data_IF_670631766639
#
_entry.id   IF_670631766639
#
_cell.length_a   1.000
_cell.length_b   1.000
_cell.length_c   1.000
_cell.angle_alpha   90.00
_cell.angle_beta   90.00
_cell.angle_gamma   90.00
#
_symmetry.space_group_name_H-M   'P 1'
#
loop_
_entity.id
_entity.type
_entity.pdbx_description
1 polymer ?
#
# COMPACT_ATOMS: atom_id res chain seq x y z
N UNK A 1 -10.36 11.97 43.76
CA UNK A 1 -10.36 11.75 42.27
C UNK A 1 -10.79 10.69 41.80
N UNK A 2 -12.39 10.85 41.14
CA UNK A 2 -12.78 9.73 40.66
C UNK A 2 -12.63 9.22 39.58
N UNK A 3 -12.82 7.83 39.17
CA UNK A 3 -12.48 6.99 38.20
C UNK A 3 -13.03 7.77 36.79
N UNK A 4 -14.49 8.72 37.04
CA UNK A 4 -14.78 9.67 35.63
C UNK A 4 -13.45 10.55 35.09
N UNK A 5 -12.64 10.98 36.26
CA UNK A 5 -11.59 12.21 35.43
C UNK A 5 -10.49 11.80 34.82
N UNK A 6 -10.19 10.54 34.82
CA UNK A 6 -9.43 9.82 33.98
C UNK A 6 -9.69 8.99 32.65
N UNK A 7 -11.01 9.49 32.39
CA UNK A 7 -12.17 9.13 31.21
C UNK A 7 -11.83 10.20 30.11
N UNK A 8 -11.65 11.48 30.70
CA UNK A 8 -11.88 12.52 29.52
C UNK A 8 -9.76 12.75 28.62
N UNK A 9 -9.40 11.54 28.16
CA UNK A 9 -8.54 11.57 27.33
C UNK A 9 -8.57 12.59 26.14
N UNK A 10 -8.43 13.31 25.98
CA UNK A 10 -8.25 14.27 25.20
C UNK A 10 -9.02 13.93 23.57
N UNK A 11 -10.17 14.51 23.68
CA UNK A 11 -10.77 14.02 22.61
C UNK A 11 -9.90 14.90 21.33
N UNK A 12 -9.64 13.62 20.20
CA UNK A 12 -8.59 14.16 19.05
C UNK A 12 -9.48 15.14 18.72
N UNK A 13 -8.40 16.02 18.05
CA UNK A 13 -8.71 17.17 16.72
C UNK A 13 -8.74 17.01 15.29
N UNK A 14 -8.76 15.65 15.53
CA UNK A 14 -9.51 15.05 13.56
C UNK A 14 -10.78 15.25 13.78
N UNK A 15 -10.84 15.76 12.33
CA UNK A 15 -11.87 15.90 11.48
C UNK A 15 -12.24 14.71 10.88
N UNK A 16 -11.14 13.67 10.64
CA UNK A 16 -11.81 12.42 10.65
C UNK A 16 -10.21 11.89 10.93
N UNK A 17 -10.76 10.14 10.88
CA UNK A 17 -9.45 9.06 11.17
C UNK A 17 -9.30 8.02 9.43
N UNK A 18 -8.78 8.16 8.59
CA UNK A 18 -8.84 7.44 7.73
C UNK A 18 -7.53 6.68 7.33
N UNK A 19 -7.37 5.61 6.95
CA UNK A 19 -5.95 5.06 6.24
C UNK A 19 -5.93 4.26 5.28
N UNK A 20 -5.01 4.97 3.81
CA UNK A 20 -4.75 4.08 3.12
C UNK A 20 -4.06 2.85 3.57
N UNK A 21 -4.72 1.50 3.13
CA UNK A 21 -3.56 0.49 3.08
C UNK A 21 -3.99 -0.04 1.67
N UNK A 22 -3.90 0.53 0.87
CA UNK A 22 -2.73 -0.14 -0.42
C UNK A 22 -1.38 -0.29 -0.34
N UNK A 23 -0.73 -1.50 -1.48
CA UNK A 23 0.16 -1.94 -1.41
C UNK A 23 1.54 -1.28 -1.80
N UNK A 24 3.02 -0.91 -1.97
CA UNK A 24 3.53 -0.52 -3.01
C UNK A 24 3.28 -0.28 -4.17
N UNK A 25 3.03 1.14 -4.75
CA UNK A 25 3.05 1.33 -6.17
C UNK A 25 1.35 1.41 -6.45
N UNK A 26 0.73 1.27 -5.42
CA UNK A 26 -1.05 1.24 -5.84
C UNK A 26 -1.66 2.76 -5.96
N UNK A 27 -0.48 3.30 -5.64
CA UNK A 27 -0.96 5.60 -5.57
C UNK A 27 -1.17 5.54 -4.08
N UNK A 28 -0.53 5.04 -3.18
CA UNK A 28 -0.32 5.52 -1.75
C UNK A 28 0.23 6.93 -1.50
N UNK A 29 1.17 6.91 -2.43
CA UNK A 29 1.72 8.58 -1.90
C UNK A 29 0.59 9.92 -2.69
N UNK A 30 0.13 9.09 -3.62
CA UNK A 30 -1.22 10.33 -4.41
C UNK A 30 -2.53 10.24 -3.43
N UNK A 31 -2.15 9.36 -2.35
CA UNK A 31 -3.68 9.53 -1.16
C UNK A 31 -3.37 10.38 -0.35
N UNK A 32 -1.72 10.39 0.00
CA UNK A 32 -1.16 11.05 1.28
C UNK A 32 -1.75 12.65 0.37
N UNK A 33 -0.99 13.35 -0.60
CA UNK A 33 -0.36 14.51 -1.23
C UNK A 33 -2.49 14.93 -1.74
N UNK A 34 -3.33 14.27 -1.90
CA UNK A 34 -4.90 14.49 -1.95
C UNK A 34 -5.76 15.09 -0.86
N UNK A 35 -5.12 14.31 0.33
CA UNK A 35 -5.15 15.11 1.68
C UNK A 35 -4.21 16.52 2.28
N UNK A 36 -3.60 16.92 1.44
CA UNK A 36 -2.27 18.07 1.27
C UNK A 36 -3.26 18.70 2.28
N UNK A 37 -4.14 19.46 2.39
CA UNK A 37 -4.77 20.53 3.53
C UNK A 37 -5.86 19.82 4.52
N UNK A 38 -5.07 18.59 4.78
CA UNK A 38 -5.25 17.88 6.08
C UNK A 38 -3.62 17.55 6.54
N UNK A 39 -3.76 16.96 8.04
CA UNK A 39 -2.92 16.29 8.36
C UNK A 39 -2.64 14.96 7.95
N UNK A 40 -1.95 15.42 7.03
CA UNK A 40 -1.40 13.98 6.15
C UNK A 40 -0.40 13.57 5.63
N UNK A 41 -0.26 12.12 6.15
CA UNK A 41 1.33 11.80 5.97
C UNK A 41 1.37 10.33 5.01
N UNK A 42 2.50 10.50 4.28
CA UNK A 42 3.07 9.31 3.38
C UNK A 42 3.99 8.68 4.06
N UNK A 43 3.54 6.96 4.65
CA UNK A 43 5.13 6.61 5.28
C UNK A 43 5.35 6.99 6.55
N UNK A 44 4.48 7.97 7.19
CA UNK A 44 5.34 7.89 8.53
C UNK A 44 5.57 6.69 9.31
N UNK A 45 7.05 7.77 9.98
CA UNK A 45 7.55 6.42 10.72
C UNK A 45 7.66 5.39 10.28
N UNK A 46 8.52 5.22 8.97
CA UNK A 46 8.57 4.40 7.99
C UNK A 46 9.52 2.97 8.34
N UNK A 47 10.70 3.64 9.08
CA UNK A 47 11.97 2.80 9.07
C UNK A 47 11.58 1.73 10.63
N UNK A 48 10.90 2.50 11.18
CA UNK A 48 10.91 1.95 12.79
C UNK A 48 9.37 1.03 12.88
N UNK A 49 8.33 1.15 12.18
CA UNK A 49 7.43 0.44 11.79
C UNK A 49 7.46 -0.79 11.16
N UNK A 50 8.16 -0.69 9.92
CA UNK A 50 8.63 -1.53 8.91
C UNK A 50 9.67 -2.79 10.22
N UNK A 51 10.53 -1.79 11.02
CA UNK A 51 11.30 -3.02 11.62
C UNK A 51 10.29 -3.94 13.22
N UNK A 52 9.29 -2.88 13.84
CA UNK A 52 8.07 -4.02 14.45
C UNK A 52 7.37 -4.67 13.66
N UNK A 53 6.73 -4.77 12.05
CA UNK A 53 6.35 -5.49 11.55
C UNK A 53 7.65 -6.74 11.56
N UNK A 54 8.39 -6.74 11.29
CA UNK A 54 9.24 -7.80 11.32
C UNK A 54 9.77 -8.14 12.24
N UNK A 55 9.42 -7.81 13.33
CA UNK A 55 10.00 -8.51 14.78
C UNK A 55 9.14 -9.31 15.02
N UNK A 56 7.24 -8.79 14.89
CA UNK A 56 6.37 -9.47 14.73
C UNK A 56 6.43 -10.45 14.31
N UNK A 57 6.10 -10.41 12.85
CA UNK A 57 5.81 -11.65 12.10
C UNK A 57 7.21 -12.38 12.22
N UNK A 58 8.19 -12.30 12.80
CA UNK A 58 9.17 -13.30 13.05
C UNK A 58 9.54 -13.88 14.58
N UNK A 59 8.28 -13.39 15.18
CA UNK A 59 8.32 -13.76 16.77
C UNK A 59 9.16 -13.05 18.08
N UNK A 60 9.55 -11.98 17.87
CA UNK A 60 10.66 -11.85 18.24
C UNK A 60 9.66 -10.72 19.17
N UNK A 61 8.37 -10.38 19.01
CA UNK A 61 7.36 -9.69 19.74
C UNK A 61 6.13 -9.67 19.83
N UNK A 62 5.82 -10.01 21.04
CA UNK A 62 3.98 -10.38 21.40
C UNK A 62 2.96 -9.53 20.29
N UNK A 63 1.75 -10.02 20.06
CA UNK A 63 0.75 -9.19 19.48
C UNK A 63 0.65 -7.93 19.98
N UNK A 64 0.56 -8.34 21.94
CA UNK A 64 0.20 -6.99 22.33
C UNK A 64 1.43 -6.29 22.38
N UNK A 65 2.37 -6.70 22.47
CA UNK A 65 3.92 -5.23 22.11
C UNK A 65 3.19 -4.62 20.83
N UNK A 66 3.24 -5.36 19.84
CA UNK A 66 3.16 -4.94 18.33
C UNK A 66 1.51 -3.78 18.63
N UNK A 67 0.75 -4.22 18.95
CA UNK A 67 -0.27 -3.65 19.09
C UNK A 67 -0.32 -2.50 19.93
N UNK A 68 0.49 -2.47 21.05
CA UNK A 68 0.93 -1.32 21.83
C UNK A 68 1.53 -0.25 21.06
N UNK A 69 2.72 -0.84 20.47
CA UNK A 69 3.31 0.22 19.30
C UNK A 69 2.21 0.72 17.89
N UNK A 70 1.05 0.26 17.53
CA UNK A 70 0.91 0.57 16.87
C UNK A 70 -0.60 1.64 17.11
N UNK A 71 -0.41 1.38 18.66
CA UNK A 71 -1.72 2.33 19.08
C UNK A 71 -0.68 3.68 19.47
N UNK A 72 0.96 3.53 19.56
CA UNK A 72 1.52 4.22 20.01
C UNK A 72 1.78 5.35 18.57
N UNK A 73 2.20 4.55 17.50
CA UNK A 73 2.27 5.58 16.33
C UNK A 73 0.95 6.77 15.90
N UNK A 74 -0.34 5.72 15.95
CA UNK A 74 -1.61 6.72 15.54
C UNK A 74 -1.46 7.81 16.59
N UNK A 75 -1.25 7.73 18.00
CA UNK A 75 -0.88 8.91 18.47
C UNK A 75 -0.11 9.82 18.06
N UNK A 76 0.81 8.89 17.66
CA UNK A 76 2.25 10.08 17.80
C UNK A 76 2.30 11.17 16.08
N UNK A 77 1.67 10.38 15.17
CA UNK A 77 1.49 11.09 14.10
C UNK A 77 0.39 12.22 14.30
N UNK A 78 -0.99 11.98 14.98
CA UNK A 78 -2.35 12.34 15.43
C UNK A 78 -2.96 12.68 13.72
N UNK A 79 -2.44 11.54 12.98
CA UNK A 79 -2.90 11.77 11.57
C UNK A 79 -4.49 11.97 11.11
N UNK A 80 -5.47 13.00 10.14
CA UNK A 80 -6.06 12.70 9.59
C UNK A 80 -6.13 11.52 8.51
N UNK A 81 -4.92 11.68 7.79
CA UNK A 81 -5.08 10.73 6.75
C UNK A 81 -3.64 9.89 6.68
N UNK A 82 -3.53 8.54 7.46
CA UNK A 82 -2.24 8.23 7.14
C UNK A 82 -2.24 6.98 6.05
N UNK A 83 -1.46 7.54 4.87
CA UNK A 83 -1.48 6.41 3.91
C UNK A 83 0.00 5.93 4.27
N UNK A 84 0.26 4.56 4.48
CA UNK A 84 1.40 3.99 4.05
C UNK A 84 1.57 2.80 3.37
N UNK A 85 2.60 1.86 2.70
CA UNK A 85 2.48 0.67 2.25
C UNK A 85 2.62 -0.40 3.02
N UNK A 86 2.98 -0.07 4.08
CA UNK A 86 2.42 -0.83 4.85
C UNK A 86 1.41 -1.28 6.14
N UNK A 87 0.29 -0.15 5.73
CA UNK A 87 -0.63 -0.11 6.63
C UNK A 87 -1.79 -1.71 6.55
N UNK A 88 -1.73 -2.17 5.86
CA UNK A 88 -2.41 -3.56 5.89
C UNK A 88 -1.87 -4.63 6.47
N UNK A 89 -0.46 -4.65 7.17
CA UNK A 89 0.26 -5.46 8.01
C UNK A 89 -0.49 -5.80 8.79
N UNK A 90 -0.84 -4.81 9.35
CA UNK A 90 -1.75 -4.54 10.77
C UNK A 90 -2.90 -4.06 10.73
N UNK A 91 -4.21 -3.96 9.36
CA UNK A 91 -5.55 -3.59 9.41
C UNK A 91 -6.51 -3.98 10.64
N UNK A 92 -5.92 -5.59 10.40
CA UNK A 92 -7.28 -6.38 11.84
C UNK A 92 -6.63 -5.40 13.54
N UNK A 93 -5.97 -4.70 13.68
CA UNK A 93 -5.75 -3.89 15.19
C UNK A 93 -6.32 -2.38 14.46
N UNK A 94 -6.29 -1.53 13.80
CA UNK A 94 -6.78 -0.71 13.22
C UNK A 94 -8.45 -0.96 13.37
N UNK A 95 -8.99 -1.87 12.62
CA UNK A 95 -10.65 -2.20 12.63
C UNK A 95 -10.98 -2.01 14.05
N UNK A 96 -9.93 -2.76 14.77
CA UNK A 96 -10.70 -3.02 15.80
C UNK A 96 -10.65 -1.95 17.03
N UNK A 97 -9.31 -0.98 17.22
CA UNK A 97 -9.27 -0.73 17.65
C UNK A 97 -9.69 1.22 17.05
N UNK A 98 -10.22 1.37 15.91
CA UNK A 98 -10.58 2.29 15.77
C UNK A 98 -12.13 2.04 15.01
N UNK A 99 -12.89 2.25 15.86
CA UNK A 99 -14.61 2.19 15.41
C UNK A 99 -15.32 2.52 14.02
N UNK A 100 -14.58 3.88 14.50
CA UNK A 100 -15.18 5.49 13.41
C UNK A 100 -14.08 5.69 12.32
N UNK A 101 -12.76 5.11 11.96
CA UNK A 101 -12.16 5.01 10.93
C UNK A 101 -12.47 4.21 9.80
N UNK A 102 -12.10 5.44 8.61
CA UNK A 102 -12.33 5.04 7.09
C UNK A 102 -10.82 4.30 6.80
N UNK A 103 -11.34 3.41 5.71
CA UNK A 103 -10.13 2.77 5.17
C UNK A 103 -10.25 3.00 3.42
N UNK A 104 -9.08 3.49 2.98
CA UNK A 104 -9.04 3.44 1.65
C UNK A 104 -7.96 2.48 0.79
N UNK A 105 -9.03 1.36 0.23
CA UNK A 105 -7.77 0.50 -0.54
C UNK A 105 -7.67 0.73 -2.05
N UNK A 106 -6.38 1.69 -1.96
CA UNK A 106 -5.59 1.55 -3.55
C UNK A 106 -5.29 0.06 -3.75
N UNK A 107 -5.73 0.14 -5.71
CA UNK A 107 -5.61 -1.58 -5.70
C UNK A 107 -5.08 -0.84 -7.39
N UNK A 108 -4.17 -1.23 -7.64
CA UNK A 108 -2.86 -1.94 -9.16
C UNK A 108 -2.96 -3.38 -9.79
N UNK A 109 -3.98 -2.90 -11.68
CA UNK A 109 -3.84 -4.88 -11.58
C UNK A 109 -1.93 -4.92 -11.80
N UNK A 110 -2.05 -5.92 -11.85
CA UNK A 110 -0.55 -6.68 -11.40
C UNK A 110 0.14 -6.99 -12.54
N UNK A 111 0.15 -6.54 -14.06
CA UNK A 111 0.82 -6.01 -15.02
C UNK A 111 1.69 -4.61 -14.83
N UNK A 112 0.78 -3.73 -14.45
CA UNK A 112 0.77 -2.37 -13.94
C UNK A 112 1.54 -2.41 -12.76
N UNK A 113 1.51 -2.86 -11.70
CA UNK A 113 1.93 -2.72 -10.61
C UNK A 113 3.54 -3.68 -10.47
N UNK A 114 3.57 -4.62 -11.28
CA UNK A 114 4.92 -5.60 -11.35
C UNK A 114 5.88 -4.20 -12.18
N UNK A 115 5.27 -4.00 -13.34
CA UNK A 115 6.37 -2.98 -14.13
C UNK A 115 6.40 -1.64 -13.43
N UNK A 116 5.42 -0.93 -12.35
CA UNK A 116 6.03 -0.18 -11.32
C UNK A 116 7.18 -0.26 -10.74
N UNK A 117 7.20 -1.40 -9.91
CA UNK A 117 7.88 -1.88 -8.47
C UNK A 117 8.97 -2.29 -9.60
N UNK A 118 9.21 -2.59 -10.37
CA UNK A 118 10.63 -3.17 -11.02
C UNK A 118 11.04 -1.58 -11.36
N UNK A 119 10.52 -0.54 -12.01
CA UNK A 119 11.14 0.42 -12.36
C UNK A 119 11.38 1.49 -10.72
N UNK A 120 10.56 1.36 -9.91
CA UNK A 120 11.34 1.69 -8.79
C UNK A 120 12.43 1.01 -8.30
N UNK A 121 12.26 -0.33 -8.25
CA UNK A 121 13.97 -0.98 -7.54
C UNK A 121 14.97 -0.91 -8.64
N UNK A 122 15.16 -0.48 -9.99
CA UNK A 122 15.94 0.21 -10.94
C UNK A 122 16.23 1.45 -10.69
N UNK A 123 15.10 2.73 -10.36
CA UNK A 123 15.63 4.19 -9.92
C UNK A 123 16.63 4.05 -8.63
N UNK A 124 15.49 3.59 -7.65
CA UNK A 124 16.62 3.16 -6.33
C UNK A 124 17.66 2.61 -6.59
N UNK A 125 18.59 1.93 -7.32
CA UNK A 125 19.75 1.16 -7.19
C UNK A 125 20.56 1.17 -6.32
N UNK A 126 21.62 1.79 -6.17
CA UNK A 126 22.34 1.82 -5.15
C UNK A 126 22.19 2.51 -4.01
N UNK A 127 21.16 3.48 -4.36
CA UNK A 127 20.69 4.38 -2.97
C UNK A 127 19.48 3.62 -2.46
N UNK A 128 19.09 2.19 -2.47
CA UNK A 128 18.33 1.79 -1.44
C UNK A 128 19.11 1.85 0.00
N UNK A 129 18.22 2.13 1.01
CA UNK A 129 19.51 2.05 2.09
C UNK A 129 19.24 0.44 2.76
N UNK A 130 20.34 0.49 3.76
CA UNK A 130 20.49 -1.05 4.19
C UNK A 130 19.63 -1.60 4.70
N UNK A 131 18.21 -0.95 5.58
CA UNK A 131 17.85 -1.53 6.32
C UNK A 131 16.58 -1.98 5.18
N UNK A 132 16.30 -1.43 3.64
CA UNK A 132 15.14 -1.97 2.92
C UNK A 132 15.94 -3.33 2.29
N UNK A 133 17.13 -3.97 2.31
CA UNK A 133 17.80 -5.07 2.35
C UNK A 133 17.50 -5.98 3.28
N UNK A 134 17.43 -5.72 4.22
CA UNK A 134 16.67 -6.31 5.53
C UNK A 134 15.31 -7.10 5.53
N UNK A 135 14.75 -5.67 5.46
CA UNK A 135 12.87 -5.84 5.79
C UNK A 135 12.37 -5.81 4.81
N UNK A 136 12.81 -5.27 3.38
CA UNK A 136 11.96 -5.13 2.45
C UNK A 136 11.08 -6.70 2.02
N UNK A 137 11.39 -7.47 1.86
CA UNK A 137 10.92 -8.65 2.13
C UNK A 137 9.16 -8.30 2.51
N UNK A 138 9.16 -7.61 3.55
CA UNK A 138 7.88 -7.27 4.28
C UNK A 138 7.39 -6.20 3.67
N UNK A 139 7.97 -5.56 2.84
CA UNK A 139 7.23 -4.48 1.77
C UNK A 139 7.01 -4.73 0.65
N UNK A 140 7.71 -5.65 -0.17
CA UNK A 140 7.29 -6.29 -1.56
C UNK A 140 7.47 -7.53 -1.65
N UNK A 141 7.34 -8.17 -0.37
CA UNK A 141 7.49 -9.66 -0.73
C UNK A 141 8.56 -10.69 -1.64
N UNK A 142 9.35 -9.48 -1.43
CA UNK A 142 10.71 -10.20 -2.45
C UNK A 142 11.94 -9.82 -1.55
N UNK A 143 13.14 -10.57 -1.36
CA UNK A 143 14.41 -9.78 -0.82
C UNK A 143 15.38 -9.69 -2.41
N UNK A 144 15.34 -8.58 -2.75
CA UNK A 144 16.11 -7.50 -3.30
C UNK A 144 16.97 -8.26 -3.39
N UNK A 145 17.45 -8.79 -4.43
CA UNK A 145 19.86 -9.29 -4.68
C UNK A 145 19.53 -7.88 -5.43
N UNK A 146 20.79 -7.49 -4.23
CA UNK A 146 21.55 -6.03 -4.10
C UNK A 146 21.92 -6.05 -5.70
N UNK A 147 22.96 -7.24 -6.28
CA UNK A 147 23.33 -7.47 -7.29
C UNK A 147 22.67 -7.21 -8.60
N UNK A 148 21.55 -7.34 -8.39
CA UNK A 148 20.12 -7.54 -9.38
C UNK A 148 19.55 -6.20 -9.49
N UNK A 149 19.93 -5.36 -9.07
CA UNK A 149 19.56 -3.77 -8.98
C UNK A 149 20.70 -2.85 -9.76
N UNK A 150 21.59 -3.74 -9.69
CA UNK A 150 23.41 -3.07 -10.06
C UNK A 150 23.24 -2.43 -11.87
N UNK A 151 22.80 -3.15 -12.72
CA UNK A 151 22.31 -3.28 -13.91
C UNK A 151 21.40 -3.79 -15.22
N UNK A 152 20.86 -3.11 -15.77
CA UNK A 152 19.54 -4.33 -16.59
C UNK A 152 19.71 -5.77 -16.83
N UNK A 153 20.95 -5.93 -17.27
CA UNK A 153 21.52 -7.21 -17.50
C UNK A 153 21.10 -7.98 -16.46
N UNK A 154 21.45 -7.46 -15.29
CA UNK A 154 21.35 -8.52 -13.60
C UNK A 154 19.85 -8.27 -13.55
N UNK A 155 19.41 -7.56 -14.08
CA UNK A 155 17.69 -7.42 -13.71
C UNK A 155 17.02 -8.17 -14.31
N UNK A 156 17.06 -8.40 -15.76
CA UNK A 156 16.55 -9.07 -16.76
C UNK A 156 16.97 -11.00 -16.18
N UNK A 157 18.17 -10.94 -16.04
CA UNK A 157 18.33 -12.09 -15.24
C UNK A 157 17.82 -13.08 -14.41
N UNK A 158 17.52 -11.88 -13.34
CA UNK A 158 16.47 -12.37 -11.89
C UNK A 158 15.26 -12.23 -12.15
N UNK A 159 14.67 -11.43 -13.35
CA UNK A 159 13.30 -11.37 -13.13
C UNK A 159 12.05 -12.62 -12.67
N UNK A 160 12.92 -13.84 -13.97
CA UNK A 160 12.20 -14.83 -13.74
C UNK A 160 11.90 -15.43 -12.09
N UNK A 161 13.13 -15.34 -11.78
CA UNK A 161 13.28 -16.03 -10.27
C UNK A 161 11.79 -14.83 -9.47
N UNK A 162 11.93 -13.57 -9.63
CA UNK A 162 11.62 -12.82 -8.25
C UNK A 162 10.47 -12.77 -9.02
N UNK A 163 9.87 -13.05 -10.50
CA UNK A 163 8.41 -13.35 -11.08
C UNK A 163 7.45 -13.68 -9.82
N UNK A 164 7.41 -14.99 -9.40
CA UNK A 164 6.51 -15.79 -8.85
C UNK A 164 6.37 -15.21 -7.35
N UNK A 165 7.62 -14.26 -6.94
CA UNK A 165 7.52 -13.90 -5.51
C UNK A 165 6.77 -12.88 -5.47
N UNK A 166 6.94 -11.69 -6.51
CA UNK A 166 6.26 -10.63 -6.67
C UNK A 166 4.73 -10.98 -6.78
N UNK A 167 4.71 -12.25 -7.83
CA UNK A 167 2.87 -12.36 -8.33
C UNK A 167 2.83 -12.63 -7.14
N UNK A 168 3.04 -13.69 -6.19
CA UNK A 168 2.43 -14.10 -4.87
C UNK A 168 2.24 -13.22 -3.93
N UNK A 169 3.34 -12.04 -3.72
CA UNK A 169 3.10 -11.39 -3.06
C UNK A 169 1.52 -10.68 -2.78
N UNK A 170 1.76 -9.79 -4.37
CA UNK A 170 0.22 -9.04 -4.83
C UNK A 170 -0.92 -9.40 -4.79
N UNK A 171 -0.91 -11.31 -4.82
CA UNK A 171 -1.62 -11.56 -4.60
C UNK A 171 -2.27 -12.03 -3.13
N UNK A 172 -1.51 -12.28 -2.39
CA UNK A 172 -1.63 -12.48 -0.97
C UNK A 172 -2.21 -11.38 -0.18
N UNK A 173 -1.37 -10.33 -0.56
CA UNK A 173 -1.84 -9.33 0.37
C UNK A 173 -2.89 -8.53 0.01
N UNK A 174 -3.09 -8.19 -1.42
CA UNK A 174 -4.47 -7.63 -1.66
C UNK A 174 -5.64 -8.29 -1.39
N UNK A 175 -5.50 -9.83 -1.43
CA UNK A 175 -6.46 -10.63 -0.97
C UNK A 175 -6.69 -10.59 0.93
N UNK A 176 -5.39 -10.45 1.41
CA UNK A 176 -6.03 -10.25 2.85
C UNK A 176 -6.17 -9.03 3.09
N UNK A 177 -6.26 -8.33 2.51
CA UNK A 177 -6.83 -6.43 2.84
C UNK A 177 -8.21 -6.70 2.31
N UNK A 178 -8.89 -7.60 1.43
CA UNK A 178 -10.22 -7.56 1.02
C UNK A 178 -11.01 -8.75 2.33
N UNK A 179 -10.25 -9.90 2.74
CA UNK A 179 -10.92 -10.55 3.62
C UNK A 179 -10.95 -9.50 5.03
N UNK A 180 -10.06 -8.36 5.05
CA UNK A 180 -9.92 -7.63 6.61
C UNK A 180 -11.10 -6.91 6.28
N UNK A 181 -11.16 -5.91 5.19
CA UNK A 181 -12.30 -4.65 4.98
C UNK A 181 -13.33 -4.94 5.69
N UNK A 182 -13.61 -3.54 6.34
CA UNK A 182 -15.02 -3.64 7.06
C UNK A 182 -16.08 -2.85 5.71
N UNK A 183 -16.90 -3.33 5.04
CA UNK A 183 -17.73 -2.69 3.84
C UNK A 183 -18.44 -1.57 4.05
N UNK A 184 -19.32 -1.46 5.17
CA UNK A 184 -19.11 -0.47 5.79
C UNK A 184 -18.45 1.34 5.87
N UNK A 185 -17.35 1.11 5.92
CA UNK A 185 -16.29 2.06 6.49
C UNK A 185 -14.95 1.78 5.25
N UNK A 186 -15.19 1.35 4.42
CA UNK A 186 -14.09 1.01 3.35
C UNK A 186 -14.49 1.49 1.65
N UNK A 187 -13.14 1.99 1.40
CA UNK A 187 -13.65 2.20 -0.32
C UNK A 187 -12.29 2.00 -1.20
N UNK A 188 -12.62 0.58 -2.05
CA UNK A 188 -11.87 0.09 -2.98
C UNK A 188 -11.64 1.07 -4.01
N UNK A 189 -10.42 1.43 -4.52
CA UNK A 189 -9.94 2.34 -5.59
C UNK A 189 -9.11 1.98 -6.37
N UNK A 190 -9.34 1.48 -7.75
CA UNK A 190 -8.18 1.05 -8.67
C UNK A 190 -7.47 2.31 -8.98
N UNK A 191 -6.35 2.21 -9.30
CA UNK A 191 -5.08 3.50 -9.11
C UNK A 191 -5.91 4.38 -10.60
N UNK A 192 -6.24 3.30 -11.49
CA UNK A 192 -6.45 4.21 -12.62
C UNK A 192 -7.71 4.95 -13.07
N UNK A 193 -8.68 4.82 -11.62
CA UNK A 193 -9.76 5.63 -11.57
C UNK A 193 -9.47 6.30 -10.37
N UNK A 194 -8.55 7.00 -9.60
CA UNK A 194 -8.56 7.48 -8.62
C UNK A 194 -8.99 9.05 -9.06
N UNK A 195 -8.66 9.59 -10.11
CA UNK A 195 -9.25 10.89 -10.89
C UNK A 195 -10.89 10.92 -10.30
N UNK A 196 -11.36 9.66 -10.99
CA UNK A 196 -13.17 9.55 -10.86
C UNK A 196 -13.55 9.43 -9.88
N UNK A 197 -12.73 8.95 -8.39
CA UNK A 197 -13.30 8.65 -7.45
C UNK A 197 -13.17 9.59 -6.17
N UNK A 198 -12.74 10.81 -6.31
CA UNK A 198 -12.38 11.78 -5.55
C UNK A 198 -13.45 12.28 -4.92
N UNK A 199 -14.50 12.27 -5.34
CA UNK A 199 -16.47 12.41 -4.92
C UNK A 199 -16.53 11.66 -3.80
N UNK A 200 -16.18 10.70 -4.42
CA UNK A 200 -16.31 8.87 -2.96
C UNK A 200 -15.80 8.92 -2.21
N UNK A 201 -14.17 9.18 -2.37
CA UNK A 201 -13.42 9.52 -1.49
C UNK A 201 -13.07 10.64 -0.06
N UNK A 202 -13.97 11.82 -0.47
CA UNK A 202 -14.82 12.75 -0.08
C UNK A 202 -16.00 12.39 0.97
N UNK A 203 -16.59 11.82 0.24
CA UNK A 203 -18.25 11.20 0.83
C UNK A 203 -17.76 10.19 2.29
N UNK A 204 -16.43 9.36 2.13
CA UNK A 204 -16.24 8.28 2.85
C UNK A 204 -16.05 8.73 3.92
N UNK A 205 -14.63 10.16 4.12
CA UNK A 205 -14.21 10.47 5.11
C UNK A 205 -15.53 11.49 5.50
N UNK A 206 -16.25 12.09 4.99
CA UNK A 206 -17.00 13.44 5.58
C UNK A 206 -16.37 14.89 5.19
N UNK A 207 -15.72 15.06 3.78
CA UNK A 207 -15.02 16.17 3.55
C UNK A 207 -15.77 16.26 2.52
N UNK A 208 -15.44 17.90 1.49
CA UNK A 208 -15.95 18.34 0.64
C UNK A 208 -15.54 18.09 -0.24
N UNK A 209 -15.49 17.62 -1.02
CA UNK A 209 -14.30 17.14 -2.70
C UNK A 209 -13.59 18.22 -2.85
N UNK A 210 -14.05 19.70 -2.78
CA UNK A 210 -13.31 20.48 -2.85
C UNK A 210 -12.31 21.13 -1.99
N UNK A 211 -12.01 20.03 -0.82
CA UNK A 211 -10.92 20.38 -0.08
C UNK A 211 -9.97 19.84 -0.22
N UNK A 212 -10.34 19.03 -1.51
CA UNK A 212 -9.11 18.38 -1.52
C UNK A 212 -8.00 19.10 -2.56
N UNK A 213 -6.83 18.41 -2.38
CA UNK A 213 -6.05 18.51 -3.42
C UNK A 213 -5.81 17.83 -4.81
N UNK A 214 -6.55 18.35 -5.68
CA UNK A 214 -6.81 17.64 -6.99
C UNK A 214 -5.94 17.35 -7.89
N UNK A 215 -4.73 18.22 -8.10
CA UNK A 215 -3.88 18.51 -8.78
C UNK A 215 -2.33 17.65 -7.81
N UNK A 216 -2.78 17.17 -6.60
CA UNK A 216 -1.63 16.19 -6.34
C UNK A 216 -2.17 14.57 -6.47
N UNK A 217 -3.13 14.23 -7.54
CA UNK A 217 -3.61 13.05 -7.57
C UNK A 217 -2.25 12.28 -9.07
N UNK A 218 -1.98 13.25 -9.24
CA UNK A 218 -0.49 12.56 -10.39
C UNK A 218 1.25 12.81 -9.88
N UNK A 219 0.83 13.26 -8.57
CA UNK A 219 2.41 13.66 -7.70
C UNK A 219 3.75 12.90 -7.68
N UNK A 220 2.95 11.93 -7.86
CA UNK A 220 3.90 10.62 -8.24
C UNK A 220 4.07 9.83 -9.40
N UNK A 221 3.57 10.37 -10.24
CA UNK A 221 3.56 10.14 -11.77
C UNK A 221 4.95 9.71 -12.44
N UNK A 222 5.52 8.64 -11.80
CA UNK A 222 7.09 8.48 -12.51
C UNK A 222 7.31 8.72 -14.45
N UNK A 223 8.48 9.62 -14.91
CA UNK A 223 8.50 9.74 -16.19
C UNK A 223 8.55 8.44 -16.81
N UNK A 224 8.17 8.71 -17.68
CA UNK A 224 8.15 7.09 -18.67
C UNK A 224 9.00 5.98 -18.68
N UNK A 225 8.95 4.83 -18.00
CA UNK A 225 9.51 3.74 -17.45
C UNK A 225 10.33 2.98 -18.75
N UNK A 226 11.04 1.79 -17.80
CA UNK A 226 11.21 1.12 -18.55
C UNK A 226 10.32 -0.14 -19.00
N UNK A 227 9.78 -0.17 -19.35
CA UNK A 227 8.76 -1.54 -20.37
C UNK A 227 9.66 -2.78 -19.98
N UNK A 228 9.72 -3.48 -18.89
CA UNK A 228 10.27 -4.48 -18.07
C UNK A 228 9.53 -5.40 -18.68
N UNK A 229 8.12 -5.60 -18.60
CA UNK A 229 7.70 -6.84 -19.08
C UNK A 229 7.39 -7.12 -20.46
N UNK A 230 7.75 -6.51 -21.94
CA UNK A 230 8.43 -6.77 -22.79
C UNK A 230 9.37 -7.57 -23.20
N UNK A 231 10.89 -8.02 -21.85
CA UNK A 231 11.45 -8.91 -22.06
C UNK A 231 11.46 -9.76 -21.42
N UNK A 232 10.04 -10.44 -20.83
CA UNK A 232 10.29 -11.31 -20.20
C UNK A 232 9.28 -12.44 -21.51
N UNK A 233 9.65 -13.20 -21.38
CA UNK A 233 8.84 -15.01 -22.64
C UNK A 233 7.06 -14.40 -22.27
N UNK A 234 6.66 -13.82 -22.96
CA UNK A 234 4.81 -13.72 -22.69
C UNK A 234 3.42 -14.52 -22.34
N UNK A 235 4.35 -15.81 -22.84
CA UNK A 235 3.91 -17.16 -22.52
C UNK A 235 3.64 -17.24 -21.26
N UNK A 236 4.85 -17.63 -20.38
CA UNK A 236 4.81 -17.45 -19.18
C UNK A 236 4.75 -16.37 -18.34
N UNK A 237 4.86 -14.79 -18.70
CA UNK A 237 4.06 -13.84 -18.00
C UNK A 237 2.70 -14.25 -18.04
N UNK A 238 2.31 -14.12 -18.84
CA UNK A 238 0.59 -14.74 -18.81
C UNK A 238 0.22 -15.87 -18.09
N UNK A 239 1.28 -17.00 -18.03
CA UNK A 239 0.64 -18.51 -17.47
C UNK A 239 1.06 -17.73 -15.81
N UNK A 240 1.90 -17.21 -15.48
CA UNK A 240 2.11 -16.42 -14.00
C UNK A 240 0.80 -15.79 -13.73
N UNK A 241 0.74 -15.00 -14.37
CA UNK A 241 -0.17 -13.51 -14.19
C UNK A 241 -1.70 -14.72 -13.82
N UNK A 242 -2.02 -15.18 -14.97
CA UNK A 242 -3.04 -16.08 -14.69
C UNK A 242 -3.16 -16.92 -12.97
N UNK A 243 -2.24 -17.89 -13.02
CA UNK A 243 -2.15 -18.67 -11.73
C UNK A 243 -2.34 -17.84 -10.81
N UNK A 244 -1.41 -17.11 -10.54
CA UNK A 244 -1.40 -16.15 -9.14
C UNK A 244 -2.71 -15.01 -9.02
N UNK A 245 -2.34 -13.86 -10.35
CA UNK A 245 -2.92 -12.92 -10.14
C UNK A 245 -4.49 -13.24 -10.31
N UNK A 246 -5.07 -14.35 -11.40
CA UNK A 246 -6.41 -13.98 -12.38
C UNK A 246 -7.31 -14.06 -11.62
N UNK A 247 -7.85 -14.53 -10.69
CA UNK A 247 -9.33 -14.55 -9.93
C UNK A 247 -9.58 -13.03 -9.07
N UNK A 248 -8.31 -12.39 -8.59
CA UNK A 248 -8.83 -10.96 -8.07
C UNK A 248 -8.45 -9.46 -9.22
N UNK A 249 -7.97 -10.41 -10.49
CA UNK A 249 -8.05 -9.77 -11.28
C UNK A 249 -9.15 -9.49 -12.33
N UNK A 250 -9.79 -10.54 -12.23
CA UNK A 250 -10.98 -10.55 -12.93
C UNK A 250 -12.50 -9.94 -11.48
N UNK A 251 -12.26 -10.05 -10.54
CA UNK A 251 -13.02 -9.18 -9.61
C UNK A 251 -12.31 -8.14 -9.33
N UNK A 252 -11.53 -7.49 -9.48
CA UNK A 252 -10.94 -5.65 -9.61
C UNK A 252 -11.34 -4.92 -10.29
N UNK A 253 -10.75 -5.75 -11.45
CA UNK A 253 -10.40 -4.61 -13.07
C UNK A 253 -10.95 -5.57 -14.01
N UNK A 254 -12.29 -5.89 -14.01
CA UNK A 254 -13.28 -6.23 -14.97
C UNK A 254 -13.37 -5.45 -16.29
N UNK A 255 -13.09 -4.62 -15.96
CA UNK A 255 -12.81 -3.61 -17.28
C UNK A 255 -11.76 -3.91 -18.17
N UNK A 256 -10.15 -4.01 -17.18
CA UNK A 256 -9.40 -4.32 -18.14
C UNK A 256 -9.02 -5.73 -18.64
N UNK A 257 -10.18 -6.69 -18.28
CA UNK A 257 -10.18 -7.96 -19.10
C UNK A 257 -10.96 -8.24 -20.23
N UNK A 258 -12.47 -7.27 -20.07
CA UNK A 258 -13.29 -7.24 -21.40
C UNK A 258 -12.31 -6.42 -22.71
N UNK A 259 -11.58 -5.69 -22.54
CA UNK A 259 -10.63 -4.76 -23.53
C UNK A 259 -9.18 -5.88 -24.12
N UNK A 260 -9.28 -6.67 -23.46
CA UNK A 260 -8.26 -7.83 -24.11
C UNK A 260 -9.02 -9.19 -24.37
N UNK A 261 -10.10 -8.91 -25.10
CA UNK A 261 -11.30 -10.02 -25.07
C UNK A 261 -11.35 -9.70 -26.62
N UNK A 262 -11.38 -8.39 -27.19
CA UNK A 262 -11.89 -8.14 -28.49
C UNK A 262 -9.93 -8.10 -28.99
#
# INVERSE_FOLDING_TARGET
MTSKELAEGTRSSRRFRAYCVGIAKTGTNSMADLFGRYRSGHEFMFQETVAQIAAWQEGMISPESFKAYILYRDRQGDLEMDSATFNHNYLHILIQEFSEAKFIFTVRDCYSWLNSLLNMSWRSGNSIPDWMFKYGKFFIGYEVNRSAVSSVEAMLEELPNALEGLLSYWQKSNQRILDLLPPERSLIVPTHKLSQSLEQIANLVGVTPESLVEEAKHSNQAPPGYDWLKYIDQDLLEERCSFYCGSLMERLFPDLMEVGRK
#
